data_IF_009794293867
#
_entry.id   IF_009794293867
#
_cell.length_a   1.000
_cell.length_b   1.000
_cell.length_c   1.000
_cell.angle_alpha   90.00
_cell.angle_beta   90.00
_cell.angle_gamma   90.00
#
_symmetry.space_group_name_H-M   'P 1'
#
loop_
_entity.id
_entity.type
_entity.pdbx_description
1 polymer ?
#
# COMPACT_ATOMS: atom_id res chain seq x y z
N UNK A 1 2.53 -6.85 -37.67
CA UNK A 1 3.08 -5.57 -36.17
C UNK A 1 1.74 -5.23 -35.79
N UNK A 2 1.31 -5.40 -34.26
CA UNK A 2 0.38 -5.67 -33.42
C UNK A 2 0.34 -3.98 -33.48
N UNK A 3 -0.94 -3.48 -33.47
CA UNK A 3 -1.69 -2.04 -33.43
C UNK A 3 -1.43 -1.62 -31.54
N UNK A 4 -0.76 -0.91 -31.19
CA UNK A 4 -0.97 -0.46 -30.17
C UNK A 4 -2.39 0.49 -29.22
N UNK A 5 -3.21 0.13 -29.13
CA UNK A 5 -4.82 0.42 -28.98
C UNK A 5 -5.96 -0.61 -27.98
N UNK A 6 -5.92 -1.55 -28.41
CA UNK A 6 -6.50 -2.62 -27.48
C UNK A 6 -6.11 -1.97 -26.02
N UNK A 7 -6.77 -1.43 -24.94
CA UNK A 7 -6.57 -1.99 -23.81
C UNK A 7 -7.44 -3.13 -23.27
N UNK A 8 -6.38 -4.08 -22.83
CA UNK A 8 -6.60 -5.34 -22.44
C UNK A 8 -7.79 -5.11 -21.31
N UNK A 9 -9.29 -5.49 -21.00
CA UNK A 9 -9.86 -5.71 -19.80
C UNK A 9 -9.05 -6.46 -19.07
N UNK A 10 -8.71 -5.84 -17.66
CA UNK A 10 -8.11 -6.40 -16.62
C UNK A 10 -9.31 -7.30 -15.93
N UNK A 11 -9.42 -8.75 -15.78
CA UNK A 11 -10.74 -9.22 -15.04
C UNK A 11 -9.95 -9.83 -13.69
N UNK A 12 -10.24 -9.24 -12.67
CA UNK A 12 -9.50 -9.78 -11.16
C UNK A 12 -10.52 -10.79 -10.92
N UNK A 13 -10.20 -12.31 -10.45
CA UNK A 13 -10.91 -13.07 -10.30
C UNK A 13 -10.76 -14.05 -9.18
N UNK A 14 -11.74 -13.49 -8.49
CA UNK A 14 -11.75 -14.08 -6.85
C UNK A 14 -11.34 -15.84 -6.36
N UNK A 15 -10.58 -16.20 -5.69
CA UNK A 15 -10.84 -17.79 -5.48
C UNK A 15 -9.92 -18.24 -4.28
N UNK A 16 -11.64 -18.00 -3.48
CA UNK A 16 -11.58 -18.67 -1.74
C UNK A 16 -11.54 -17.22 -1.49
N UNK A 17 -12.35 -16.38 -1.51
CA UNK A 17 -13.06 -14.91 -1.21
C UNK A 17 -11.74 -14.52 -1.25
N UNK A 18 -10.85 -14.53 -1.98
CA UNK A 18 -10.02 -13.37 -1.68
C UNK A 18 -8.88 -13.26 -3.58
N UNK A 19 -8.92 -12.14 -3.99
CA UNK A 19 -8.39 -11.82 -5.08
C UNK A 19 -6.91 -12.36 -5.50
N UNK A 20 -7.06 -13.52 -6.15
CA UNK A 20 -5.57 -13.84 -6.06
C UNK A 20 -4.93 -13.87 -7.68
N UNK A 21 -5.69 -14.10 -8.62
CA UNK A 21 -5.65 -13.80 -9.79
C UNK A 21 -6.10 -12.97 -10.92
N UNK A 22 -5.56 -12.65 -11.53
CA UNK A 22 -5.65 -11.51 -12.76
C UNK A 22 -5.77 -12.20 -14.38
N UNK A 23 -6.41 -11.94 -14.98
CA UNK A 23 -6.54 -12.15 -16.17
C UNK A 23 -6.30 -10.94 -17.36
N UNK A 24 -4.98 -11.07 -17.74
CA UNK A 24 -4.80 -9.81 -18.64
C UNK A 24 -4.47 -10.40 -20.24
N UNK A 25 -5.47 -10.04 -21.00
CA UNK A 25 -5.81 -10.86 -22.35
C UNK A 25 -5.84 -12.09 -22.29
N UNK A 26 -5.00 -13.14 -22.71
CA UNK A 26 -5.18 -14.27 -22.58
C UNK A 26 -4.12 -14.82 -21.43
N UNK A 27 -3.49 -14.02 -20.87
CA UNK A 27 -2.29 -14.77 -19.56
C UNK A 27 -2.81 -14.79 -18.25
N UNK A 28 -3.14 -15.56 -17.46
CA UNK A 28 -3.29 -15.68 -15.93
C UNK A 28 -2.07 -15.35 -15.63
N UNK A 29 -2.23 -14.56 -14.26
CA UNK A 29 -1.15 -14.03 -13.61
C UNK A 29 -1.92 -14.13 -11.45
N UNK A 30 -0.75 -15.25 -10.85
CA UNK A 30 -1.63 -15.39 -9.79
C UNK A 30 -0.63 -14.72 -8.52
N UNK A 31 -0.89 -13.84 -7.82
CA UNK A 31 -0.14 -13.44 -6.99
C UNK A 31 -0.92 -13.17 -5.72
N UNK A 32 0.05 -13.12 -4.75
CA UNK A 32 -0.18 -13.31 -3.29
C UNK A 32 -1.47 -12.47 -2.63
N UNK A 33 -1.62 -11.10 -3.70
CA UNK A 33 -2.80 -10.35 -3.45
C UNK A 33 -2.86 -9.27 -4.59
N UNK A 34 -4.00 -9.34 -5.35
CA UNK A 34 -4.76 -7.97 -6.41
C UNK A 34 -5.60 -7.06 -5.41
N UNK A 35 -5.65 -6.14 -5.74
CA UNK A 35 -6.12 -4.97 -5.30
C UNK A 35 -7.13 -4.50 -6.40
N UNK A 36 -8.21 -3.95 -6.49
CA UNK A 36 -9.44 -3.43 -7.23
C UNK A 36 -9.55 -1.82 -7.19
N UNK A 37 -9.74 -1.36 -7.73
CA UNK A 37 -9.83 0.21 -7.91
C UNK A 37 -10.85 0.51 -6.48
N UNK A 38 -11.60 -0.43 -6.10
CA UNK A 38 -12.13 -0.07 -4.70
C UNK A 38 -11.13 0.05 -3.55
N UNK A 39 -9.73 -0.70 -3.53
CA UNK A 39 -9.35 -0.74 -2.49
C UNK A 39 -8.74 0.30 -1.46
N UNK A 40 -9.14 0.51 -0.08
CA UNK A 40 -8.25 2.10 0.22
C UNK A 40 -6.68 1.84 0.48
N UNK A 41 -6.31 3.00 0.48
CA UNK A 41 -5.02 3.11 1.10
C UNK A 41 -4.59 1.98 2.23
N UNK A 42 -5.78 2.07 3.30
CA UNK A 42 -5.35 1.42 4.61
C UNK A 42 -5.74 -0.37 4.64
N UNK A 43 -6.43 -0.24 3.14
CA UNK A 43 -6.16 -1.76 2.90
C UNK A 43 -5.16 -2.59 2.41
N UNK A 44 -4.12 -1.43 1.61
CA UNK A 44 -3.31 -1.32 0.73
C UNK A 44 -2.27 -1.90 1.76
N UNK A 45 -2.08 -1.24 2.69
CA UNK A 45 -1.45 -1.11 4.15
C UNK A 45 -1.13 -2.11 4.66
N UNK A 46 -2.03 -2.67 5.28
CA UNK A 46 -2.69 -3.50 6.13
C UNK A 46 -2.08 -5.02 5.76
N UNK A 47 -2.78 -5.35 4.31
CA UNK A 47 -2.31 -6.36 3.96
C UNK A 47 -0.64 -6.34 3.18
N UNK A 48 -0.34 -5.40 2.77
CA UNK A 48 1.48 -5.55 2.49
C UNK A 48 2.79 -5.24 3.08
N UNK A 49 2.04 -4.45 4.20
CA UNK A 49 3.43 -3.53 5.04
C UNK A 49 3.25 -3.46 6.29
N UNK A 50 1.99 -3.95 6.97
CA UNK A 50 1.84 -3.95 8.15
C UNK A 50 2.86 -5.11 8.94
N UNK A 51 3.02 -5.95 8.86
CA UNK A 51 3.35 -6.99 9.12
C UNK A 51 5.34 -6.79 9.31
N UNK A 52 5.29 -6.19 8.36
CA UNK A 52 6.78 -5.67 7.42
C UNK A 52 7.34 -4.75 8.81
N UNK A 53 6.19 -3.44 9.02
CA UNK A 53 6.81 -2.88 10.44
C UNK A 53 6.96 -3.53 11.45
N UNK A 54 6.24 -4.16 11.82
CA UNK A 54 6.07 -5.57 13.03
C UNK A 54 7.43 -5.68 13.47
N UNK A 55 7.69 -6.55 12.15
CA UNK A 55 9.17 -7.21 11.68
C UNK A 55 10.22 -5.79 12.24
N UNK A 56 10.23 -4.69 11.66
CA UNK A 56 11.38 -3.98 11.68
C UNK A 56 11.44 -3.48 13.14
N UNK A 57 10.65 -3.32 13.67
CA UNK A 57 10.19 -3.26 15.22
C UNK A 57 10.84 -4.19 16.26
N UNK A 58 10.84 -5.32 15.83
CA UNK A 58 11.45 -6.28 15.98
C UNK A 58 13.05 -7.00 16.12
N UNK A 59 13.51 -6.21 15.42
CA UNK A 59 15.17 -6.05 14.58
C UNK A 59 14.93 -6.49 13.33
N UNK A 60 14.15 -6.87 12.77
CA UNK A 60 14.53 -7.66 11.59
C UNK A 60 14.90 -6.33 10.47
N UNK A 61 15.17 -6.77 9.35
CA UNK A 61 15.06 -5.51 8.35
C UNK A 61 13.96 -6.08 7.25
N UNK A 62 13.23 -4.61 6.66
CA UNK A 62 12.62 -5.39 5.98
C UNK A 62 12.56 -4.26 4.42
N UNK A 63 11.73 -4.51 3.46
CA UNK A 63 12.00 -3.81 2.47
C UNK A 63 10.62 -3.81 1.37
N UNK A 64 10.04 -2.61 1.25
CA UNK A 64 8.99 -2.40 0.06
C UNK A 64 9.25 -1.55 -1.15
N UNK A 65 8.71 -1.88 -1.94
CA UNK A 65 9.50 -1.38 -3.24
C UNK A 65 8.30 -1.41 -3.95
N UNK A 66 7.71 0.07 -5.28
CA UNK A 66 6.50 0.04 -6.20
C UNK A 66 7.41 0.06 -7.55
N UNK A 67 6.55 -0.81 -8.24
CA UNK A 67 7.22 -0.84 -9.42
C UNK A 67 5.71 -0.75 -10.31
N UNK A 68 6.19 -0.36 -11.64
CA UNK A 68 5.09 -0.14 -12.75
C UNK A 68 5.53 1.14 -13.93
N UNK A 69 4.83 1.44 -14.83
CA UNK A 69 5.15 2.11 -15.78
C UNK A 69 4.49 3.69 -14.93
N UNK A 70 5.18 4.97 -15.53
CA UNK A 70 4.67 5.87 -15.16
C UNK A 70 2.85 6.46 -15.42
N UNK A 71 2.60 6.66 -14.08
CA UNK A 71 1.29 7.30 -14.16
C UNK A 71 0.51 5.99 -13.28
N UNK A 72 0.75 4.56 -13.47
CA UNK A 72 0.49 3.40 -12.74
C UNK A 72 -0.13 3.75 -11.23
N UNK A 73 0.64 4.65 -10.32
CA UNK A 73 -0.33 5.20 -9.06
C UNK A 73 0.97 4.62 -8.40
N UNK A 74 2.36 4.49 -8.45
CA UNK A 74 3.10 4.05 -7.40
C UNK A 74 3.54 5.39 -6.44
N UNK A 75 3.74 6.39 -7.02
CA UNK A 75 3.85 7.45 -5.92
C UNK A 75 2.37 7.36 -4.57
N UNK A 76 1.50 7.33 -5.30
CA UNK A 76 0.23 7.33 -4.55
C UNK A 76 0.36 6.71 -3.87
N UNK A 77 0.63 5.30 -4.04
CA UNK A 77 0.46 3.98 -3.20
C UNK A 77 1.54 3.93 -2.00
N UNK A 78 2.68 4.65 -2.31
CA UNK A 78 4.02 4.69 -1.22
C UNK A 78 3.99 6.15 -0.38
N UNK A 79 3.39 7.45 -0.68
CA UNK A 79 3.34 8.83 0.23
C UNK A 79 1.46 8.81 0.43
N UNK A 80 0.86 8.60 -0.81
CA UNK A 80 -0.95 9.13 -0.71
C UNK A 80 -0.70 10.10 -1.87
N UNK A 81 -1.74 11.09 -2.13
CA UNK A 81 -2.04 12.07 -3.33
C UNK A 81 -0.68 12.97 -2.44
N UNK A 82 -0.21 14.09 -3.48
CA UNK A 82 0.35 14.56 -3.44
C UNK A 82 0.80 15.95 -2.36
N UNK A 83 -0.70 16.17 -1.62
CA UNK A 83 -1.03 17.24 -1.26
C UNK A 83 -1.63 16.50 0.28
N UNK A 84 -1.49 15.48 0.14
CA UNK A 84 -1.69 14.82 1.66
C UNK A 84 -0.70 14.12 2.27
N UNK A 85 0.18 13.67 1.33
CA UNK A 85 1.50 12.44 1.60
C UNK A 85 2.38 13.30 1.84
N UNK A 86 2.80 14.54 1.30
CA UNK A 86 4.14 15.36 1.86
C UNK A 86 3.61 15.99 2.94
N UNK A 87 2.63 16.59 3.63
CA UNK A 87 1.92 17.24 3.89
C UNK A 87 1.88 16.78 5.68
N UNK A 88 2.05 15.06 5.16
CA UNK A 88 1.79 14.26 6.86
C UNK A 88 2.69 14.17 7.38
N UNK A 89 4.13 14.40 6.54
CA UNK A 89 5.60 14.38 6.69
C UNK A 89 6.07 15.80 7.86
N UNK A 90 4.89 17.07 7.68
CA UNK A 90 4.78 18.07 8.25
C UNK A 90 4.30 17.58 9.34
N UNK A 91 4.54 17.81 10.91
CA UNK A 91 4.34 17.65 12.35
C UNK A 91 3.06 18.14 12.61
N UNK A 92 1.91 18.48 11.82
CA UNK A 92 0.45 19.78 11.86
C UNK A 92 0.10 18.69 12.31
N UNK A 93 -1.60 18.58 12.61
CA UNK A 93 -2.74 17.98 12.97
C UNK A 93 -2.82 18.12 11.25
N UNK A 94 -3.04 16.59 11.14
CA UNK A 94 -4.07 16.58 9.15
C UNK A 94 -5.45 16.13 9.64
N UNK A 95 -6.12 16.72 8.66
CA UNK A 95 -7.89 16.81 8.84
C UNK A 95 -7.74 15.00 8.52
N UNK A 96 -8.66 14.10 9.27
CA UNK A 96 -9.67 13.39 9.26
C UNK A 96 -9.50 12.34 7.82
N UNK A 97 -9.72 13.10 7.28
CA UNK A 97 -9.80 12.96 5.30
C UNK A 97 -8.76 12.46 4.63
N UNK A 98 -7.73 13.78 5.11
CA UNK A 98 -6.34 13.34 4.59
C UNK A 98 -5.69 11.88 5.11
N UNK A 99 -5.96 11.82 6.71
CA UNK A 99 -5.33 10.59 7.09
C UNK A 99 -5.94 9.74 6.20
N UNK A 100 -7.07 9.48 5.73
CA UNK A 100 -7.67 7.96 5.09
C UNK A 100 -6.76 8.13 4.06
N UNK A 101 -6.06 8.89 3.63
CA UNK A 101 -5.26 8.98 2.33
C UNK A 101 -4.01 9.01 1.94
N UNK A 102 -3.41 8.68 3.38
CA UNK A 102 -2.10 8.60 3.42
C UNK A 102 -1.42 7.43 2.89
N UNK A 103 -0.62 7.05 2.23
CA UNK A 103 0.24 5.75 1.74
C UNK A 103 1.06 4.98 2.67
N UNK A 104 1.81 4.04 2.35
CA UNK A 104 2.32 3.36 3.05
C UNK A 104 3.73 4.16 4.26
N UNK A 105 4.60 4.97 3.14
CA UNK A 105 5.46 5.33 4.33
C UNK A 105 4.97 6.30 5.17
N UNK A 106 3.73 7.57 5.45
CA UNK A 106 3.19 7.95 6.24
C UNK A 106 2.86 7.11 7.26
N UNK A 107 2.05 6.06 6.79
CA UNK A 107 1.32 5.34 8.08
C UNK A 107 2.37 4.31 8.60
N UNK A 108 3.24 3.64 7.97
CA UNK A 108 4.99 2.97 8.87
C UNK A 108 5.23 3.94 9.74
N UNK A 109 5.72 4.93 9.45
CA UNK A 109 6.48 6.13 10.21
C UNK A 109 5.20 6.42 12.01
N UNK A 110 3.94 6.55 11.76
CA UNK A 110 3.42 6.88 12.19
C UNK A 110 3.30 5.32 13.45
N UNK A 111 2.56 4.30 12.50
CA UNK A 111 2.80 2.78 13.35
C UNK A 111 4.04 2.65 14.10
N UNK A 112 5.40 2.80 13.65
CA UNK A 112 6.21 2.83 14.35
C UNK A 112 6.23 3.71 15.56
N UNK A 113 5.84 5.08 15.46
CA UNK A 113 5.86 5.75 16.40
C UNK A 113 4.64 5.27 17.70
N UNK A 114 3.85 4.31 17.21
CA UNK A 114 2.78 4.15 18.41
C UNK A 114 3.11 2.83 19.35
N UNK A 115 4.18 1.84 18.17
CA UNK A 115 5.01 0.89 18.73
C UNK A 115 5.81 0.94 19.43
N UNK A 116 6.38 2.12 19.54
CA UNK A 116 7.93 2.48 20.01
C UNK A 116 6.81 3.43 21.46
N UNK A 117 5.61 3.99 21.62
CA UNK A 117 5.80 4.41 22.63
C UNK A 117 4.67 3.10 23.86
N UNK A 118 4.08 2.71 23.08
CA UNK A 118 3.50 1.48 23.81
C UNK A 118 4.48 0.77 24.74
N UNK A 119 6.02 0.54 23.71
CA UNK A 119 7.00 -0.78 24.39
C UNK A 119 7.69 0.27 25.35
N UNK A 120 7.61 2.02 25.44
CA UNK A 120 8.11 2.34 26.52
C UNK A 120 7.28 2.57 27.72
N UNK A 121 6.26 2.46 27.62
CA UNK A 121 5.55 2.49 28.93
C UNK A 121 5.07 0.98 29.64
N UNK A 122 5.51 -0.39 28.56
CA UNK A 122 5.51 -1.46 29.49
C UNK A 122 7.32 -2.12 29.83
N UNK A 123 8.10 -1.15 29.89
CA UNK A 123 9.35 -1.25 29.93
C UNK A 123 9.72 -1.63 31.77
N UNK A 124 8.51 -1.04 32.39
CA UNK A 124 9.29 0.34 33.50
C UNK A 124 8.37 -1.28 35.14
#
# INVERSE_FOLDING_TARGET
RPAWGQRGEIAVRERFGQARSIQVRNLEFTLDWCFTETATQEDVYNTTSRQQVEAIVEGYSACVMAYGQTGSGKTHALYGPEESGLAAMSLGPLQPESQAQLGIIPRACFHIFDLLGERSLTGS
#
